data_IF_363099807558
#
_entry.id   IF_363099807558
#
_cell.length_a   1.000
_cell.length_b   1.000
_cell.length_c   1.000
_cell.angle_alpha   90.00
_cell.angle_beta   90.00
_cell.angle_gamma   90.00
#
_symmetry.space_group_name_H-M   'P 1'
#
loop_
_entity.id
_entity.type
_entity.pdbx_description
1 polymer ?
#
# COMPACT_ATOMS: atom_id res chain seq x y z
N UNK A 1 -1.82 -25.17 -48.94
CA UNK A 1 -2.55 -25.51 -47.29
C UNK A 1 -4.13 -25.97 -47.52
N UNK A 2 -4.88 -25.66 -48.44
CA UNK A 2 -6.06 -25.90 -48.46
C UNK A 2 -5.78 -28.16 -49.30
N UNK A 3 -5.17 -28.22 -49.78
CA UNK A 3 -4.35 -29.56 -50.08
C UNK A 3 -4.21 -30.26 -49.53
N UNK A 4 -3.58 -29.98 -48.02
CA UNK A 4 -3.15 -30.97 -47.17
C UNK A 4 -3.93 -31.22 -46.00
N UNK A 5 -5.20 -30.24 -45.51
CA UNK A 5 -6.06 -30.53 -44.58
C UNK A 5 -7.23 -31.12 -45.48
N UNK A 6 -7.31 -31.66 -46.51
CA UNK A 6 -8.32 -32.31 -47.01
C UNK A 6 -7.32 -33.54 -48.01
N UNK A 7 -6.72 -33.63 -47.34
CA UNK A 7 -5.93 -34.78 -47.47
C UNK A 7 -5.79 -35.39 -46.06
N UNK A 8 -5.41 -34.63 -45.56
CA UNK A 8 -5.52 -35.17 -43.67
C UNK A 8 -6.76 -35.73 -43.51
N UNK A 9 -7.94 -35.31 -43.64
CA UNK A 9 -9.25 -35.32 -43.64
C UNK A 9 -9.49 -36.99 -44.42
N UNK A 10 -9.32 -36.62 -45.86
CA UNK A 10 -9.72 -38.17 -46.50
C UNK A 10 -8.50 -39.69 -45.70
N UNK A 11 -7.70 -38.88 -45.71
CA UNK A 11 -6.38 -39.76 -44.78
C UNK A 11 -6.97 -40.91 -43.92
N UNK A 12 -7.51 -39.74 -42.76
CA UNK A 12 -8.07 -40.15 -41.32
C UNK A 12 -9.68 -40.95 -41.69
N UNK A 13 -10.20 -40.72 -42.78
CA UNK A 13 -11.57 -41.70 -43.02
C UNK A 13 -11.46 -43.07 -43.70
N UNK A 14 -9.95 -42.88 -44.67
CA UNK A 14 -9.92 -43.90 -44.75
C UNK A 14 -8.70 -44.99 -44.08
N UNK A 15 -7.98 -44.47 -43.37
CA UNK A 15 -7.53 -45.03 -42.23
C UNK A 15 -8.45 -45.63 -41.59
N UNK A 16 -9.87 -44.89 -41.16
CA UNK A 16 -10.88 -45.85 -39.77
C UNK A 16 -11.31 -46.81 -40.52
N UNK A 17 -11.66 -46.82 -41.76
CA UNK A 17 -12.32 -47.79 -42.51
C UNK A 17 -11.16 -49.06 -42.78
N UNK A 18 -9.38 -49.08 -43.08
CA UNK A 18 -9.05 -49.92 -42.87
C UNK A 18 -9.20 -50.28 -41.76
N UNK A 19 -8.78 -49.56 -40.81
CA UNK A 19 -8.77 -50.21 -39.07
C UNK A 19 -10.31 -51.36 -38.98
N UNK A 20 -11.10 -51.07 -39.81
CA UNK A 20 -12.19 -51.57 -39.35
C UNK A 20 -12.69 -53.08 -40.43
N UNK A 21 -11.71 -52.83 -41.80
CA UNK A 21 -11.87 -53.94 -42.16
C UNK A 21 -10.89 -55.01 -42.02
N UNK A 22 -9.84 -54.59 -41.02
CA UNK A 22 -8.85 -55.36 -40.37
C UNK A 22 -9.21 -56.27 -38.87
N UNK A 23 -10.27 -55.71 -37.93
CA UNK A 23 -11.40 -56.43 -37.50
C UNK A 23 -10.68 -55.55 -36.29
N UNK A 24 -9.96 -54.15 -36.47
CA UNK A 24 -9.66 -53.41 -34.92
C UNK A 24 -10.83 -52.90 -34.62
N UNK A 25 -11.59 -52.67 -33.04
CA UNK A 25 -12.10 -51.64 -32.37
C UNK A 25 -11.94 -50.86 -32.24
N UNK A 26 -11.98 -49.82 -33.35
CA UNK A 26 -11.51 -48.10 -33.85
C UNK A 26 -12.51 -47.38 -32.63
N UNK A 27 -13.85 -47.53 -31.84
CA UNK A 27 -14.05 -47.14 -30.79
C UNK A 27 -13.34 -47.24 -29.66
N UNK A 28 -12.65 -48.52 -29.46
CA UNK A 28 -12.24 -49.05 -27.92
C UNK A 28 -10.58 -47.90 -28.26
N UNK A 29 -9.92 -48.27 -29.56
CA UNK A 29 -8.33 -47.66 -29.63
C UNK A 29 -8.80 -46.06 -29.52
N UNK A 30 -9.69 -45.07 -29.71
CA UNK A 30 -10.57 -43.56 -29.91
C UNK A 30 -10.56 -43.68 -28.13
N UNK A 31 -11.69 -44.48 -27.25
CA UNK A 31 -11.82 -44.06 -26.35
C UNK A 31 -10.35 -44.37 -25.06
N UNK A 32 -9.47 -45.25 -25.81
CA UNK A 32 -8.34 -45.43 -24.78
C UNK A 32 -7.67 -44.49 -24.75
N UNK A 33 -7.44 -43.28 -26.18
CA UNK A 33 -6.92 -42.51 -26.49
C UNK A 33 -7.61 -40.69 -25.54
N UNK A 34 -8.71 -40.90 -25.65
CA UNK A 34 -9.61 -39.98 -25.03
C UNK A 34 -9.54 -40.55 -23.22
N UNK A 35 -9.23 -41.12 -22.70
CA UNK A 35 -9.20 -41.50 -21.37
C UNK A 35 -7.40 -41.49 -21.04
N UNK A 36 -6.66 -41.59 -21.55
CA UNK A 36 -4.87 -41.01 -21.57
C UNK A 36 -4.99 -39.68 -21.56
N UNK A 37 -5.58 -39.04 -22.47
CA UNK A 37 -5.55 -37.30 -22.54
C UNK A 37 -6.36 -36.74 -21.78
N UNK A 38 -7.78 -37.61 -21.07
CA UNK A 38 -8.48 -36.72 -19.78
C UNK A 38 -7.17 -37.41 -18.27
N UNK A 39 -6.55 -38.39 -18.23
CA UNK A 39 -6.06 -38.26 -17.29
C UNK A 39 -4.83 -37.27 -17.48
N UNK A 40 -4.15 -36.83 -18.61
CA UNK A 40 -2.98 -36.55 -18.53
C UNK A 40 -3.10 -35.02 -18.18
N UNK A 41 -4.89 -34.37 -18.75
CA UNK A 41 -5.36 -33.01 -18.27
C UNK A 41 -5.74 -32.72 -16.99
N UNK A 42 -6.05 -34.28 -16.34
CA UNK A 42 -6.95 -34.00 -14.94
C UNK A 42 -4.82 -33.57 -13.96
N UNK A 43 -4.49 -34.73 -14.47
CA UNK A 43 -2.41 -34.11 -14.19
C UNK A 43 -2.20 -32.54 -14.00
N UNK A 44 -1.90 -32.70 -15.10
CA UNK A 44 -1.77 -31.25 -15.85
C UNK A 44 -2.61 -29.82 -14.30
N UNK A 45 -4.06 -29.97 -14.49
CA UNK A 45 -5.15 -29.47 -13.48
C UNK A 45 -4.51 -29.22 -12.44
N UNK A 46 -4.18 -31.01 -11.67
CA UNK A 46 -3.91 -31.03 -10.53
C UNK A 46 -2.31 -30.51 -9.69
N UNK A 47 -1.20 -30.20 -10.91
CA UNK A 47 0.12 -29.60 -10.79
C UNK A 47 -0.27 -28.10 -10.89
N UNK A 48 -1.16 -27.47 -11.57
CA UNK A 48 -1.29 -26.08 -11.72
C UNK A 48 -2.36 -26.09 -10.63
N UNK A 49 -2.89 -26.63 -9.70
CA UNK A 49 -3.63 -26.31 -8.63
C UNK A 49 -2.37 -25.88 -7.09
N UNK A 50 -1.52 -27.11 -7.35
CA UNK A 50 -0.46 -27.66 -6.35
C UNK A 50 -0.04 -26.14 -6.61
N UNK A 51 0.28 -25.27 -7.89
CA UNK A 51 1.57 -24.28 -8.06
C UNK A 51 0.74 -22.97 -7.46
N UNK A 52 -0.47 -23.26 -7.64
CA UNK A 52 -1.35 -22.22 -7.42
C UNK A 52 -1.28 -21.91 -5.70
N UNK A 53 -2.00 -22.52 -5.16
CA UNK A 53 -1.79 -22.99 -3.74
C UNK A 53 -0.33 -22.42 -3.11
N UNK A 54 0.66 -23.02 -4.04
CA UNK A 54 2.04 -22.33 -3.45
C UNK A 54 2.43 -20.87 -3.53
N UNK A 55 1.85 -20.63 -4.53
CA UNK A 55 2.17 -19.20 -4.83
C UNK A 55 1.56 -18.35 -3.66
N UNK A 56 0.05 -18.97 -3.66
CA UNK A 56 -0.48 -18.07 -2.95
C UNK A 56 -0.41 -18.19 -1.52
N UNK A 57 0.54 -19.40 -0.85
CA UNK A 57 0.74 -19.27 0.44
C UNK A 57 2.02 -18.66 0.21
N UNK A 58 3.30 -18.64 -0.22
CA UNK A 58 4.43 -17.97 -0.44
C UNK A 58 4.28 -16.58 -0.28
N UNK A 59 3.64 -16.24 -1.06
CA UNK A 59 2.80 -14.43 -1.66
C UNK A 59 2.92 -14.18 -0.12
N UNK A 60 1.70 -14.51 0.17
CA UNK A 60 1.02 -14.23 1.50
C UNK A 60 2.31 -14.23 2.94
N UNK A 61 2.63 -15.32 2.71
CA UNK A 61 3.82 -15.32 3.86
C UNK A 61 5.13 -14.10 3.79
N UNK A 62 5.49 -14.45 3.00
CA UNK A 62 6.35 -12.67 2.19
C UNK A 62 5.95 -11.64 2.60
N UNK A 63 4.84 -11.11 2.26
CA UNK A 63 4.14 -9.91 2.52
C UNK A 63 3.53 -9.85 4.26
N UNK A 64 3.18 -10.53 4.64
CA UNK A 64 2.92 -11.08 6.34
C UNK A 64 4.10 -10.85 7.19
N UNK A 65 5.81 -11.10 6.67
CA UNK A 65 7.23 -10.89 7.08
C UNK A 65 7.36 -9.21 6.76
N UNK A 66 6.85 -9.13 5.49
CA UNK A 66 7.31 -8.00 5.21
C UNK A 66 6.50 -7.03 6.38
N UNK A 67 5.45 -6.97 6.09
CA UNK A 67 4.29 -6.51 7.41
C UNK A 67 4.71 -6.28 8.30
N UNK A 68 4.90 -7.46 9.00
CA UNK A 68 5.76 -7.19 10.53
C UNK A 68 7.04 -6.49 10.32
N UNK A 69 8.39 -6.79 9.46
CA UNK A 69 9.38 -5.98 9.95
C UNK A 69 9.19 -5.02 9.65
N UNK A 70 8.69 -4.50 9.21
CA UNK A 70 8.04 -2.65 8.80
C UNK A 70 7.53 -2.47 10.16
N UNK A 71 6.30 -2.86 10.52
CA UNK A 71 5.85 -2.29 11.91
C UNK A 71 7.18 -2.81 13.10
N UNK A 72 7.76 -3.22 13.02
CA UNK A 72 8.94 -3.19 14.26
C UNK A 72 9.95 -2.30 13.83
N UNK A 73 10.40 -2.21 12.33
CA UNK A 73 11.12 -1.31 12.03
C UNK A 73 10.59 0.19 12.27
N UNK A 74 9.45 0.98 11.82
CA UNK A 74 8.64 2.04 12.06
C UNK A 74 8.84 2.01 13.69
N UNK A 75 8.12 1.14 14.35
CA UNK A 75 8.36 1.39 15.92
C UNK A 75 9.42 1.34 16.50
N UNK A 76 10.51 0.56 16.09
CA UNK A 76 11.82 0.77 16.66
C UNK A 76 12.34 2.27 16.45
N UNK A 77 12.13 2.73 15.48
CA UNK A 77 12.79 3.89 15.05
C UNK A 77 11.61 5.07 15.52
N UNK A 78 10.65 5.06 16.31
CA UNK A 78 9.50 6.01 16.75
C UNK A 78 9.89 6.31 17.66
N UNK A 79 10.47 5.34 18.66
CA UNK A 79 10.83 5.24 20.53
C UNK A 79 12.62 6.23 20.39
N UNK A 80 13.35 6.43 19.71
CA UNK A 80 14.88 6.86 19.34
C UNK A 80 13.81 7.91 19.40
N UNK A 81 12.63 8.98 18.98
CA UNK A 81 12.73 10.17 18.74
C UNK A 81 13.03 10.49 19.76
N UNK A 82 13.58 12.06 19.88
CA UNK A 82 13.16 12.82 20.65
C UNK A 82 12.24 13.50 20.21
N UNK A 83 11.46 14.70 21.25
CA UNK A 83 10.56 15.54 21.38
C UNK A 83 10.28 16.30 19.96
N UNK A 84 11.39 16.79 19.27
CA UNK A 84 11.56 17.49 18.00
C UNK A 84 11.26 16.36 16.99
N UNK A 85 11.56 15.53 16.73
CA UNK A 85 11.17 14.57 15.70
C UNK A 85 9.38 14.19 15.93
N UNK A 86 8.89 13.96 17.18
CA UNK A 86 7.84 13.57 17.32
C UNK A 86 7.08 14.68 17.31
N UNK A 87 7.08 16.05 17.46
CA UNK A 87 6.27 17.04 17.00
C UNK A 87 6.06 17.10 15.50
N UNK A 88 7.48 17.00 14.55
CA UNK A 88 7.19 16.86 13.26
C UNK A 88 6.21 16.34 12.99
N UNK A 89 5.95 14.99 13.31
CA UNK A 89 4.96 13.74 12.88
C UNK A 89 3.32 13.63 13.76
N UNK A 90 2.81 14.14 13.98
CA UNK A 90 1.71 14.16 14.53
C UNK A 90 1.64 12.33 15.02
N UNK A 91 0.87 12.17 16.20
CA UNK A 91 0.21 10.89 16.83
C UNK A 91 -0.65 10.19 15.77
N UNK A 92 -1.45 10.85 15.63
CA UNK A 92 -2.13 10.42 14.42
C UNK A 92 -1.80 9.81 12.89
N UNK A 93 -0.76 10.77 12.80
CA UNK A 93 0.18 10.26 11.38
C UNK A 93 1.10 9.34 11.44
N UNK A 94 1.53 9.16 12.53
CA UNK A 94 2.46 8.11 12.94
C UNK A 94 1.67 6.41 13.84
N UNK A 95 0.69 6.88 14.01
CA UNK A 95 -0.41 5.26 13.93
C UNK A 95 -0.88 5.02 12.77
N UNK A 96 -0.85 6.36 11.47
CA UNK A 96 -1.57 5.85 10.54
C UNK A 96 -0.56 4.95 9.45
N UNK A 97 0.59 5.69 9.50
CA UNK A 97 1.54 5.05 9.16
C UNK A 97 2.29 3.87 10.08
N UNK A 98 2.49 3.22 10.77
CA UNK A 98 2.32 2.24 11.53
C UNK A 98 1.32 0.81 11.51
N UNK A 99 0.31 1.28 10.83
CA UNK A 99 -1.29 0.50 10.61
C UNK A 99 -1.64 0.60 8.64
N UNK A 100 -2.45 1.73 8.31
CA UNK A 100 -2.95 1.56 7.34
C UNK A 100 -1.62 1.51 6.61
N UNK A 101 -0.72 2.49 6.66
CA UNK A 101 -0.03 2.31 5.07
C UNK A 101 1.25 1.46 5.35
N UNK A 102 1.52 0.23 6.47
CA UNK A 102 1.98 -0.78 6.44
C UNK A 102 0.91 -1.58 5.52
N UNK A 103 -0.33 -1.93 6.03
CA UNK A 103 -1.43 -2.92 5.58
C UNK A 103 -1.19 -2.60 4.09
N UNK A 104 -1.48 -1.58 3.19
CA UNK A 104 -1.41 -0.98 1.74
C UNK A 104 -0.26 -1.46 1.44
N UNK A 105 1.26 -1.02 1.92
CA UNK A 105 2.31 -2.14 1.62
C UNK A 105 2.36 -3.44 1.25
N UNK A 106 1.89 -3.82 2.30
CA UNK A 106 1.59 -5.20 2.34
C UNK A 106 0.44 -6.13 1.20
N UNK A 107 -0.70 -5.52 1.08
CA UNK A 107 -1.52 -5.44 0.13
C UNK A 107 -0.83 -5.87 -1.10
N UNK A 108 -0.57 -5.08 -1.66
CA UNK A 108 0.30 -4.48 -3.01
C UNK A 108 1.21 -5.08 -3.05
N UNK A 109 2.07 -5.54 -2.22
CA UNK A 109 3.30 -6.81 -2.14
C UNK A 109 2.20 -8.27 -2.20
N UNK A 110 1.33 -8.55 -1.92
CA UNK A 110 0.96 -9.71 -1.96
C UNK A 110 0.07 -9.75 -3.24
N UNK A 111 -0.18 -8.76 -3.92
CA UNK A 111 -0.82 -8.88 -5.30
C UNK A 111 0.10 -8.73 -6.64
N UNK A 112 1.46 -8.04 -6.13
CA UNK A 112 2.26 -7.88 -6.90
C UNK A 112 2.91 -9.29 -7.52
N UNK A 113 3.32 -9.91 -6.28
CA UNK A 113 3.10 -11.50 -6.49
C UNK A 113 2.67 -12.81 -7.50
N UNK A 114 1.35 -12.34 -7.20
CA UNK A 114 -0.43 -13.12 -7.76
C UNK A 114 -0.10 -12.58 -9.09
N UNK A 115 0.05 -11.21 -9.30
CA UNK A 115 -1.17 -10.70 -10.51
C UNK A 115 0.15 -10.34 -11.48
N UNK A 116 1.15 -9.36 -10.80
CA UNK A 116 2.20 -8.59 -11.89
C UNK A 116 3.09 -9.71 -12.43
N UNK A 117 3.57 -11.11 -11.83
CA UNK A 117 4.23 -11.85 -12.35
C UNK A 117 3.24 -12.82 -13.10
N UNK A 118 2.18 -12.67 -13.03
CA UNK A 118 1.41 -13.95 -13.72
C UNK A 118 0.51 -13.62 -15.11
N UNK A 119 0.38 -12.12 -14.62
CA UNK A 119 -0.80 -11.64 -15.93
C UNK A 119 0.42 -11.77 -16.99
N UNK A 120 1.88 -10.96 -17.25
CA UNK A 120 2.54 -11.37 -18.57
C UNK A 120 2.44 -12.70 -19.20
N UNK A 121 2.72 -13.15 -18.04
CA UNK A 121 3.38 -14.67 -18.21
C UNK A 121 2.19 -15.52 -19.45
N UNK A 122 0.79 -15.13 -18.65
CA UNK A 122 -0.53 -15.69 -19.23
C UNK A 122 -0.94 -15.23 -21.00
N UNK A 123 -0.72 -13.38 -20.56
CA UNK A 123 -0.95 -13.04 -22.01
C UNK A 123 -0.01 -13.48 -22.74
N UNK A 124 1.71 -13.34 -22.90
CA UNK A 124 2.66 -13.67 -23.73
C UNK A 124 2.83 -15.09 -24.13
N UNK A 125 2.37 -15.85 -23.22
CA UNK A 125 2.21 -17.61 -23.27
C UNK A 125 0.99 -18.00 -24.25
N UNK A 126 -0.28 -16.67 -24.09
CA UNK A 126 -1.07 -16.93 -24.73
C UNK A 126 -0.97 -16.43 -26.37
N UNK A 127 -0.17 -15.56 -26.55
CA UNK A 127 -0.18 -14.69 -28.14
C UNK A 127 1.12 -16.16 -28.62
N UNK A 128 2.24 -16.48 -27.56
CA UNK A 128 3.01 -17.78 -28.47
C UNK A 128 2.31 -18.95 -28.99
N UNK A 129 1.13 -19.18 -28.04
CA UNK A 129 0.19 -20.19 -28.03
C UNK A 129 -0.40 -20.50 -29.61
N UNK A 130 -0.94 -18.94 -30.00
CA UNK A 130 -1.72 -18.65 -30.96
C UNK A 130 -0.85 -19.07 -31.97
N UNK A 131 0.05 -17.75 -31.73
CA UNK A 131 0.75 -17.79 -33.14
C UNK A 131 1.41 -18.84 -33.55
N UNK A 132 1.32 -20.21 -32.35
CA UNK A 132 2.19 -21.71 -33.50
C UNK A 132 0.65 -22.56 -33.54
N UNK A 133 -0.55 -22.15 -33.12
CA UNK A 133 -1.89 -22.54 -33.65
C UNK A 133 -1.86 -22.37 -34.91
N UNK A 134 -2.42 -21.25 -35.56
CA UNK A 134 -2.67 -20.88 -37.25
C UNK A 134 -2.66 -19.04 -36.79
N UNK A 135 -2.08 -18.96 -37.72
CA UNK A 135 -2.06 -17.25 -38.27
C UNK A 135 -2.45 -16.77 -39.13
N UNK A 136 -3.66 -17.48 -39.67
CA UNK A 136 -4.67 -16.63 -40.08
C UNK A 136 -5.73 -15.90 -39.60
N UNK A 137 -5.89 -16.71 -37.71
CA UNK A 137 -6.89 -15.62 -36.86
C UNK A 137 -6.39 -14.95 -36.04
N UNK A 138 -4.91 -14.85 -36.26
CA UNK A 138 -4.00 -13.63 -35.53
C UNK A 138 -4.58 -12.89 -35.04
N UNK A 139 -4.78 -12.24 -36.37
CA UNK A 139 -5.15 -10.65 -36.63
C UNK A 139 -6.68 -10.54 -35.71
N UNK A 140 -7.32 -11.03 -35.54
CA UNK A 140 -8.36 -11.10 -34.72
C UNK A 140 -7.96 -10.52 -33.28
N UNK A 141 -7.21 -11.45 -32.29
CA UNK A 141 -6.42 -11.42 -31.37
C UNK A 141 -5.83 -9.57 -31.27
N UNK A 142 -4.92 -9.53 -32.57
CA UNK A 142 -4.42 -8.48 -32.76
C UNK A 142 -5.12 -7.11 -32.43
N UNK A 143 -6.87 -7.58 -32.87
CA UNK A 143 -7.86 -5.95 -33.09
C UNK A 143 -8.37 -6.43 -31.61
N UNK A 144 -8.47 -7.22 -30.95
CA UNK A 144 -9.06 -7.43 -29.74
C UNK A 144 -7.81 -6.38 -28.72
N UNK A 145 -6.77 -7.06 -29.10
CA UNK A 145 -5.70 -5.71 -27.81
C UNK A 145 -5.96 -4.42 -27.99
N UNK A 146 -5.67 -4.41 -29.20
CA UNK A 146 -6.18 -3.41 -29.44
C UNK A 146 -7.30 -2.24 -29.26
N UNK A 147 -8.46 -3.03 -29.56
CA UNK A 147 -9.56 -2.54 -28.70
C UNK A 147 -9.61 -2.15 -27.12
N UNK A 148 -9.22 -2.70 -26.64
CA UNK A 148 -8.65 -3.21 -24.86
C UNK A 148 -7.63 -1.50 -24.72
N UNK A 149 -6.85 -1.98 -25.33
CA UNK A 149 -5.62 -0.73 -25.06
C UNK A 149 -6.57 0.59 -25.49
N UNK A 150 -7.02 0.55 -26.41
CA UNK A 150 -8.27 1.89 -26.66
C UNK A 150 -9.08 2.32 -25.46
N UNK A 151 -9.74 0.99 -24.98
CA UNK A 151 -10.87 1.73 -23.88
C UNK A 151 -9.65 2.22 -22.82
N UNK A 152 -9.06 1.55 -22.38
CA UNK A 152 -7.58 1.62 -21.26
C UNK A 152 -7.34 3.15 -21.37
N UNK A 153 -7.06 3.66 -22.47
CA UNK A 153 -6.29 5.04 -22.86
C UNK A 153 -7.28 5.99 -22.73
N UNK A 154 -8.77 5.43 -23.10
CA UNK A 154 -9.74 6.62 -22.75
C UNK A 154 -10.25 6.43 -22.04
N UNK A 155 -9.96 5.54 -20.93
CA UNK A 155 -10.74 5.41 -19.19
C UNK A 155 -9.65 6.31 -18.36
N UNK A 156 -8.22 6.33 -19.20
CA UNK A 156 -7.28 6.80 -18.06
C UNK A 156 -7.17 8.45 -18.22
N UNK A 157 -7.28 8.89 -19.78
CA UNK A 157 -7.45 9.92 -20.16
C UNK A 157 -8.83 10.89 -19.52
N UNK A 158 -9.80 10.05 -19.36
CA UNK A 158 -11.68 10.59 -19.08
C UNK A 158 -11.65 10.76 -17.50
N UNK A 159 -10.67 9.78 -16.77
CA UNK A 159 -11.52 9.14 -15.32
C UNK A 159 -10.38 9.89 -14.54
N UNK A 160 -8.84 9.97 -14.76
CA UNK A 160 -7.77 10.02 -14.27
C UNK A 160 -7.68 11.62 -13.74
N UNK A 161 -8.00 12.51 -14.57
CA UNK A 161 -8.44 13.85 -14.19
C UNK A 161 -8.92 14.25 -13.15
N UNK A 162 -10.69 13.33 -13.19
CA UNK A 162 -11.19 13.67 -12.53
C UNK A 162 -11.12 13.03 -11.13
N UNK A 163 -10.42 11.73 -10.83
CA UNK A 163 -10.05 11.32 -9.64
C UNK A 163 -8.94 12.37 -8.70
N UNK A 164 -8.35 13.03 -9.35
CA UNK A 164 -7.28 14.23 -8.91
C UNK A 164 -8.56 15.41 -8.19
N UNK A 165 -9.42 15.94 -8.87
CA UNK A 165 -10.24 16.74 -9.11
C UNK A 165 -11.08 16.04 -7.86
N UNK A 166 -11.61 15.07 -7.44
CA UNK A 166 -12.54 14.31 -6.54
C UNK A 166 -11.71 14.01 -5.16
N UNK A 167 -10.21 14.18 -5.16
CA UNK A 167 -9.28 14.60 -3.67
C UNK A 167 -9.58 15.87 -3.75
N UNK A 168 -9.53 16.74 -4.21
CA UNK A 168 -9.45 18.06 -3.68
C UNK A 168 -10.68 18.79 -3.13
N UNK A 169 -12.13 17.65 -4.05
CA UNK A 169 -13.03 17.71 -3.53
C UNK A 169 -13.84 17.71 -1.86
N UNK A 170 -13.21 16.20 -1.51
CA UNK A 170 -13.38 15.64 -0.48
C UNK A 170 -12.44 16.74 0.72
N UNK A 171 -11.53 16.92 0.06
CA UNK A 171 -10.33 17.71 1.17
C UNK A 171 -11.55 19.08 1.60
N UNK A 172 -12.06 19.99 0.41
CA UNK A 172 -12.88 21.08 0.36
C UNK A 172 -14.13 20.70 1.46
N UNK A 173 -14.60 19.51 1.41
CA UNK A 173 -15.66 18.51 2.00
C UNK A 173 -15.35 18.97 3.06
N UNK A 174 -14.23 18.09 4.14
CA UNK A 174 -13.73 17.87 5.04
C UNK A 174 -14.13 19.25 5.62
N UNK A 175 -13.08 20.27 4.55
CA UNK A 175 -12.65 21.77 5.24
C UNK A 175 -13.78 22.28 5.86
N UNK A 176 -14.81 22.65 5.19
CA UNK A 176 -16.22 23.02 5.49
C UNK A 176 -16.74 22.43 6.74
N UNK A 177 -16.75 20.96 6.85
CA UNK A 177 -17.28 20.13 7.65
C UNK A 177 -16.56 20.53 8.99
N UNK A 178 -15.59 21.04 8.81
CA UNK A 178 -14.71 21.03 10.28
C UNK A 178 -15.22 22.62 10.68
N UNK A 179 -14.85 23.27 10.06
CA UNK A 179 -14.83 24.54 10.02
C UNK A 179 -16.82 24.48 11.03
N UNK A 180 -17.56 24.21 10.36
CA UNK A 180 -19.46 24.09 10.93
C UNK A 180 -18.71 23.40 12.56
N UNK A 181 -18.09 22.35 12.53
CA UNK A 181 -18.20 21.42 13.95
C UNK A 181 -17.55 22.43 15.17
N UNK A 182 -16.54 23.08 14.68
CA UNK A 182 -15.84 23.60 15.59
C UNK A 182 -16.35 25.18 15.78
N UNK A 183 -17.00 25.69 14.31
CA UNK A 183 -17.79 26.73 14.43
C UNK A 183 -19.74 26.93 14.77
N UNK A 184 -19.88 25.85 15.74
CA UNK A 184 -21.35 25.62 15.94
C UNK A 184 -22.03 26.06 16.99
N UNK A 185 -20.98 26.65 18.32
CA UNK A 185 -21.61 28.17 19.19
C UNK A 185 -21.84 29.05 18.51
N UNK A 186 -20.70 29.91 17.47
CA UNK A 186 -21.01 31.10 17.05
C UNK A 186 -22.39 30.55 16.03
N UNK A 187 -22.19 29.53 14.82
CA UNK A 187 -23.19 29.70 14.22
C UNK A 187 -24.54 29.82 14.57
N UNK A 188 -24.97 28.97 15.92
CA UNK A 188 -25.87 29.09 16.82
C UNK A 188 -26.40 30.65 16.64
N UNK A 189 -25.12 31.16 18.11
CA UNK A 189 -25.64 32.65 18.55
C UNK A 189 -25.95 33.59 17.47
N UNK A 190 -25.61 33.66 15.95
CA UNK A 190 -25.96 34.12 14.89
C UNK A 190 -26.74 33.80 13.66
N UNK A 191 -27.31 32.58 14.61
CA UNK A 191 -28.75 32.08 13.57
C UNK A 191 -28.37 31.80 12.02
N UNK A 192 -27.18 31.65 11.80
CA UNK A 192 -26.79 31.16 10.73
C UNK A 192 -26.40 29.75 9.84
N UNK A 193 -27.54 28.80 10.88
CA UNK A 193 -27.50 27.95 10.42
C UNK A 193 -27.66 27.52 8.85
N UNK A 194 -29.09 28.12 8.55
CA UNK A 194 -29.01 27.83 6.65
C UNK A 194 -28.15 28.32 5.88
N UNK A 195 -27.33 29.01 6.51
CA UNK A 195 -26.07 29.45 5.37
C UNK A 195 -25.46 28.76 5.24
N UNK A 196 -24.73 28.32 6.50
CA UNK A 196 -23.70 26.97 6.57
C UNK A 196 -24.29 25.79 5.59
N UNK A 197 -25.37 25.07 6.12
CA UNK A 197 -25.94 24.06 5.10
C UNK A 197 -26.05 24.58 3.61
N UNK A 198 -26.64 25.65 3.17
CA UNK A 198 -26.50 25.63 2.20
C UNK A 198 -24.99 26.12 1.51
N UNK A 199 -23.78 26.45 1.76
CA UNK A 199 -22.10 26.25 2.01
C UNK A 199 -21.90 24.61 2.05
N UNK A 200 -22.48 23.72 2.73
CA UNK A 200 -22.30 22.47 2.73
C UNK A 200 -22.56 21.90 1.42
N UNK A 201 -24.16 22.09 1.29
CA UNK A 201 -24.89 21.09 -0.20
C UNK A 201 -24.31 21.63 -1.46
N UNK A 202 -23.51 23.11 -1.20
CA UNK A 202 -22.72 23.14 -2.40
C UNK A 202 -21.17 22.78 -2.96
N UNK A 203 -20.96 22.42 -1.55
CA UNK A 203 -19.98 21.58 -1.47
C UNK A 203 -19.49 19.89 -1.51
N UNK A 204 -20.95 19.35 -1.18
CA UNK A 204 -21.45 18.40 -1.39
C UNK A 204 -22.09 17.72 -2.83
N UNK A 205 -22.83 19.09 -3.01
CA UNK A 205 -23.25 18.60 -4.55
C UNK A 205 -22.20 18.51 -6.03
N UNK A 206 -21.27 19.36 -5.58
CA UNK A 206 -20.07 19.64 -6.09
C UNK A 206 -19.33 17.92 -6.22
N UNK A 207 -19.16 17.46 -5.44
CA UNK A 207 -18.25 16.01 -4.89
C UNK A 207 -19.33 15.05 -5.36
N UNK A 208 -20.79 14.87 -5.01
CA UNK A 208 -21.34 13.70 -5.59
C UNK A 208 -21.36 13.76 -7.63
N UNK A 209 -21.78 15.26 -8.01
CA UNK A 209 -21.45 15.14 -9.47
C UNK A 209 -20.27 14.71 -10.19
N UNK A 210 -19.25 14.88 -9.69
CA UNK A 210 -17.53 14.14 -9.57
C UNK A 210 -17.67 12.91 -9.13
N UNK A 211 -18.41 12.42 -8.46
CA UNK A 211 -17.91 10.73 -7.69
C UNK A 211 -18.85 9.95 -8.84
N UNK A 212 -20.09 10.85 -9.27
CA UNK A 212 -21.15 9.86 -10.30
C UNK A 212 -20.61 9.75 -11.34
N UNK A 213 -20.08 11.07 -11.55
CA UNK A 213 -19.11 10.80 -13.38
C UNK A 213 -17.99 9.76 -13.50
N UNK A 214 -17.37 9.83 -12.56
CA UNK A 214 -16.09 8.87 -12.25
C UNK A 214 -16.92 7.17 -12.17
N UNK A 215 -17.62 7.20 -10.93
CA UNK A 215 -18.49 6.28 -11.01
C UNK A 215 -19.23 5.48 -12.72
N UNK A 216 -19.92 6.40 -12.93
CA UNK A 216 -20.52 5.72 -14.52
C UNK A 216 -19.17 5.40 -15.36
N UNK A 217 -17.93 6.25 -15.41
CA UNK A 217 -17.33 5.76 -16.15
C UNK A 217 -16.64 4.17 -15.58
N UNK A 218 -15.92 4.46 -14.81
CA UNK A 218 -16.03 2.63 -14.53
C UNK A 218 -16.99 1.71 -14.22
N UNK A 219 -18.57 2.20 -13.91
CA UNK A 219 -19.13 1.03 -14.08
C UNK A 219 -19.36 0.53 -15.80
N UNK A 220 -19.27 1.69 -16.59
CA UNK A 220 -19.32 1.04 -18.26
C UNK A 220 -18.03 -0.08 -18.55
N UNK A 221 -16.71 0.22 -18.05
CA UNK A 221 -15.97 -0.51 -17.93
C UNK A 221 -16.02 -1.87 -18.28
N UNK A 222 -16.68 -3.03 -17.36
CA UNK A 222 -17.32 -3.75 -17.47
C UNK A 222 -18.40 -4.07 -18.47
N UNK A 223 -19.19 -3.81 -18.66
CA UNK A 223 -20.06 -4.23 -19.83
C UNK A 223 -19.60 -4.27 -21.37
N UNK A 224 -18.45 -3.09 -21.22
CA UNK A 224 -18.01 -2.87 -22.80
C UNK A 224 -16.85 -3.66 -22.82
N UNK A 225 -15.84 -4.34 -21.80
CA UNK A 225 -15.07 -5.21 -21.66
C UNK A 225 -15.87 -6.77 -22.26
N UNK A 226 -16.88 -6.97 -21.76
CA UNK A 226 -17.36 -8.25 -22.07
C UNK A 226 -18.41 -8.17 -23.65
N UNK A 227 -18.35 -6.40 -23.91
CA UNK A 227 -18.67 -6.77 -25.48
C UNK A 227 -17.46 -6.93 -26.14
N UNK A 228 -16.55 -6.47 -26.06
CA UNK A 228 -15.45 -6.68 -26.79
C UNK A 228 -15.39 -8.40 -26.79
N UNK A 229 -15.08 -8.92 -25.55
CA UNK A 229 -14.72 -10.76 -25.34
C UNK A 229 -15.59 -11.27 -25.78
N UNK A 230 -17.06 -11.15 -26.02
CA UNK A 230 -18.11 -11.55 -26.71
C UNK A 230 -17.78 -11.65 -28.31
N UNK A 231 -17.74 -10.18 -28.72
CA UNK A 231 -17.58 -9.85 -30.21
C UNK A 231 -16.17 -10.69 -30.94
N UNK A 232 -14.94 -10.92 -30.16
CA UNK A 232 -13.87 -11.35 -30.39
C UNK A 232 -14.29 -12.76 -30.55
N UNK A 233 -15.38 -13.47 -29.40
CA UNK A 233 -15.64 -15.17 -29.68
C UNK A 233 -16.76 -14.88 -31.16
N UNK A 234 -17.29 -14.38 -31.48
CA UNK A 234 -18.06 -14.74 -32.37
C UNK A 234 -17.59 -14.24 -33.33
N UNK A 235 -16.21 -13.00 -33.50
CA UNK A 235 -15.96 -13.33 -34.96
C UNK A 235 -14.76 -14.66 -35.17
N UNK A 236 -14.09 -15.04 -33.84
CA UNK A 236 -13.36 -16.27 -33.57
C UNK A 236 -14.01 -17.37 -34.42
N UNK A 237 -15.39 -17.54 -34.04
CA UNK A 237 -16.35 -18.76 -34.21
C UNK A 237 -17.01 -18.52 -35.73
N UNK A 238 -16.83 -17.35 -36.35
CA UNK A 238 -17.34 -17.05 -37.43
C UNK A 238 -16.52 -17.23 -38.82
N UNK A 239 -15.07 -16.75 -38.54
CA UNK A 239 -13.86 -17.32 -39.14
C UNK A 239 -13.40 -18.43 -39.15
N UNK A 240 -13.47 -19.12 -38.02
CA UNK A 240 -13.21 -20.43 -37.58
C UNK A 240 -14.21 -21.43 -37.97
N UNK A 241 -15.99 -21.33 -38.58
CA UNK A 241 -16.33 -22.08 -39.09
C UNK A 241 -15.96 -22.04 -40.55
N UNK A 242 -16.00 -21.00 -41.47
CA UNK A 242 -15.19 -20.93 -42.14
C UNK A 242 -14.09 -21.58 -42.41
N UNK A 243 -12.70 -21.86 -42.01
CA UNK A 243 -11.87 -22.81 -41.70
C UNK A 243 -11.92 -24.06 -41.81
N UNK A 244 -13.08 -24.13 -40.88
CA UNK A 244 -13.21 -25.84 -40.45
C UNK A 244 -13.64 -26.82 -41.85
N UNK A 245 -14.78 -25.68 -42.33
CA UNK A 245 -15.44 -25.91 -43.58
C UNK A 245 -14.47 -25.76 -45.15
N UNK A 246 -13.43 -25.23 -45.03
CA UNK A 246 -12.46 -25.37 -45.97
C UNK A 246 -11.48 -26.09 -45.71
N UNK A 247 -11.61 -27.20 -44.60
CA UNK A 247 -10.48 -28.51 -44.07
C UNK A 247 -9.24 -27.58 -43.52
N UNK A 248 -8.88 -26.55 -43.27
CA UNK A 248 -7.96 -25.82 -43.00
C UNK A 248 -7.38 -25.59 -41.07
N UNK A 249 -8.64 -25.68 -40.46
CA UNK A 249 -9.02 -25.86 -39.04
C UNK A 249 -9.57 -27.06 -38.62
N UNK A 250 -9.26 -27.54 -37.29
CA UNK A 250 -10.13 -28.54 -36.93
C UNK A 250 -10.83 -27.49 -35.75
N UNK A 251 -12.07 -28.00 -35.26
CA UNK A 251 -13.07 -27.63 -33.99
C UNK A 251 -12.53 -27.21 -33.30
N UNK A 252 -11.36 -28.17 -32.93
CA UNK A 252 -10.88 -28.12 -31.30
C UNK A 252 -9.73 -26.91 -31.06
N UNK A 253 -8.83 -26.28 -32.64
CA UNK A 253 -8.34 -25.49 -32.58
C UNK A 253 -8.95 -23.93 -32.34
N UNK A 254 -10.54 -24.30 -32.90
CA UNK A 254 -11.18 -23.20 -32.14
C UNK A 254 -11.64 -22.85 -31.42
N UNK A 255 -12.18 -23.79 -30.65
CA UNK A 255 -12.37 -23.60 -28.99
C UNK A 255 -11.14 -23.51 -28.17
N UNK A 256 -9.68 -23.45 -28.77
CA UNK A 256 -8.44 -22.90 -27.63
C UNK A 256 -8.06 -21.65 -28.19
N UNK A 257 -8.37 -21.24 -29.52
CA UNK A 257 -8.20 -19.58 -29.94
C UNK A 257 -9.18 -18.80 -28.71
N UNK A 258 -10.37 -19.11 -28.78
CA UNK A 258 -11.87 -19.03 -27.53
C UNK A 258 -11.05 -18.55 -26.51
N UNK A 259 -10.06 -19.87 -25.95
CA UNK A 259 -9.72 -20.03 -24.54
C UNK A 259 -8.51 -18.91 -24.33
N UNK A 260 -7.66 -18.91 -25.13
CA UNK A 260 -6.35 -18.05 -25.29
C UNK A 260 -7.00 -16.18 -25.58
N UNK A 261 -7.40 -16.25 -26.76
CA UNK A 261 -7.83 -14.83 -26.90
C UNK A 261 -9.22 -14.43 -25.10
N UNK A 262 -9.72 -15.17 -24.61
CA UNK A 262 -10.02 -15.37 -22.87
C UNK A 262 -8.85 -14.49 -21.91
N UNK A 263 -8.17 -15.51 -22.20
CA UNK A 263 -6.79 -15.70 -21.52
C UNK A 263 -6.25 -14.25 -21.34
N UNK A 264 -5.67 -13.84 -22.64
CA UNK A 264 -4.91 -12.27 -23.34
C UNK A 264 -5.77 -11.52 -22.42
N UNK A 265 -7.10 -11.58 -22.57
CA UNK A 265 -8.28 -10.17 -22.46
C UNK A 265 -8.44 -10.22 -20.96
N UNK A 266 -7.99 -11.26 -20.00
CA UNK A 266 -8.20 -11.15 -18.68
C UNK A 266 -6.68 -10.61 -18.34
N UNK A 267 -5.87 -11.09 -18.86
CA UNK A 267 -4.57 -10.98 -18.14
C UNK A 267 -4.04 -8.80 -18.42
N UNK A 268 -4.77 -8.34 -19.60
CA UNK A 268 -4.85 -6.86 -19.34
C UNK A 268 -5.74 -6.40 -18.40
N UNK A 269 -6.49 -6.80 -18.07
CA UNK A 269 -7.96 -6.67 -17.18
C UNK A 269 -6.72 -6.72 -15.81
N UNK A 270 -6.33 -7.69 -15.37
CA UNK A 270 -5.35 -7.38 -14.43
C UNK A 270 -4.54 -6.80 -14.17
N UNK A 271 -3.40 -7.04 -15.41
CA UNK A 271 -2.38 -5.54 -15.14
C UNK A 271 -3.64 -3.96 -15.03
N UNK A 272 -4.32 -3.79 -15.59
CA UNK A 272 -5.07 -2.37 -15.30
C UNK A 272 -5.72 -2.19 -14.09
N UNK A 273 -5.87 -3.15 -13.49
CA UNK A 273 -6.24 -3.19 -12.10
C UNK A 273 -5.36 -2.53 -11.03
N UNK A 274 -4.18 -3.55 -11.22
CA UNK A 274 -2.93 -3.72 -10.39
C UNK A 274 -2.24 -2.15 -10.86
N UNK A 275 -2.49 -1.03 -12.00
CA UNK A 275 -2.08 0.13 -12.02
C UNK A 275 -2.61 1.15 -11.40
N UNK A 276 -3.71 0.71 -11.06
CA UNK A 276 -4.87 2.40 -9.71
C UNK A 276 -4.13 2.16 -8.46
N UNK A 277 -3.68 0.35 -7.97
CA UNK A 277 -3.10 0.20 -6.99
C UNK A 277 -1.39 0.94 -6.32
N UNK A 278 -1.03 0.57 -7.51
CA UNK A 278 0.58 0.75 -6.90
C UNK A 278 0.68 1.82 -6.30
N UNK A 279 0.18 3.22 -7.63
CA UNK A 279 0.17 4.96 -6.67
C UNK A 279 0.10 4.61 -5.67
N UNK A 280 -0.94 3.92 -4.81
CA UNK A 280 -1.08 4.32 -3.47
C UNK A 280 -0.36 3.82 -2.65
N UNK A 281 -0.02 2.67 -2.80
CA UNK A 281 1.25 1.83 -2.03
C UNK A 281 2.49 2.71 -2.50
N UNK A 282 2.94 3.57 -3.34
CA UNK A 282 4.30 4.06 -3.16
C UNK A 282 3.87 5.29 -2.70
N UNK A 283 2.79 6.02 -2.54
CA UNK A 283 2.53 7.04 -1.16
C UNK A 283 2.53 6.65 -0.14
N UNK A 284 2.44 5.44 0.28
CA UNK A 284 2.38 4.74 1.82
C UNK A 284 3.51 4.78 1.79
N UNK A 285 4.32 3.76 1.00
CA UNK A 285 5.63 3.25 1.18
C UNK A 285 6.97 4.43 1.05
N UNK A 286 6.61 6.27 0.66
CA UNK A 286 7.06 7.09 0.89
C UNK A 286 7.19 7.84 1.96
N UNK A 287 6.06 7.76 2.60
CA UNK A 287 5.69 8.12 3.94
C UNK A 287 6.43 7.37 5.27
N UNK A 288 6.52 6.09 5.15
CA UNK A 288 6.88 5.10 5.81
C UNK A 288 8.23 5.58 5.56
N UNK A 289 9.25 5.23 4.55
CA UNK A 289 10.67 5.66 4.49
C UNK A 289 11.23 6.98 5.11
N UNK A 290 10.06 7.73 5.06
CA UNK A 290 10.32 9.55 5.74
C UNK A 290 10.21 9.04 7.18
N UNK A 291 10.12 8.28 8.37
CA UNK A 291 10.10 8.10 9.43
C UNK A 291 11.27 7.35 9.75
N UNK A 292 11.73 6.22 9.01
CA UNK A 292 12.83 5.41 8.65
C UNK A 292 13.98 6.07 8.42
N UNK A 293 13.98 7.49 7.51
CA UNK A 293 14.91 8.79 7.16
C UNK A 293 15.16 9.30 7.93
N UNK A 294 14.57 9.39 9.07
CA UNK A 294 14.55 10.99 9.84
C UNK A 294 15.30 10.59 10.89
N UNK A 295 16.66 11.38 10.28
CA UNK A 295 17.70 11.76 11.78
C UNK A 295 17.24 12.12 12.95
N UNK A 296 17.55 11.34 13.95
CA UNK A 296 17.37 11.66 15.26
C UNK A 296 17.82 12.63 15.76
N UNK A 297 17.98 13.90 16.62
CA UNK A 297 18.52 15.14 16.93
C UNK A 297 19.38 14.88 17.93
N UNK A 298 18.74 14.12 18.96
CA UNK A 298 19.32 13.81 20.52
C UNK A 298 19.66 12.52 19.93
N UNK A 299 21.32 12.11 19.77
CA UNK A 299 21.89 11.23 19.77
C UNK A 299 22.87 10.41 21.10
N UNK A 300 23.05 9.55 21.50
CA UNK A 300 24.11 9.19 22.56
C UNK A 300 25.46 9.24 21.94
N UNK A 301 26.16 9.88 22.86
CA UNK A 301 27.99 10.08 22.44
C UNK A 301 28.48 8.58 22.28
N UNK A 302 29.41 8.59 21.22
CA UNK A 302 30.14 7.66 21.33
C UNK A 302 30.96 6.84 22.33
N UNK A 303 31.77 7.30 23.60
CA UNK A 303 31.80 7.43 24.56
C UNK A 303 31.36 8.68 25.63
N UNK A 304 30.48 7.61 25.98
CA UNK A 304 29.65 8.00 27.05
C UNK A 304 30.45 7.98 28.55
N UNK A 305 30.49 9.11 29.30
CA UNK A 305 30.97 9.14 30.85
C UNK A 305 29.81 9.26 31.82
N UNK A 306 30.33 8.40 32.74
CA UNK A 306 29.51 8.35 33.84
C UNK A 306 30.06 9.18 35.10
N UNK A 307 29.15 9.64 35.68
CA UNK A 307 29.23 10.25 36.80
C UNK A 307 30.09 9.51 37.90
N UNK A 308 30.68 10.37 38.93
CA UNK A 308 31.20 9.82 40.11
C UNK A 308 30.15 9.13 40.96
N UNK A 309 30.54 7.65 41.77
CA UNK A 309 29.36 6.63 42.65
C UNK A 309 29.23 8.04 43.42
N UNK A 310 29.78 8.79 44.36
CA UNK A 310 29.71 9.71 45.03
C UNK A 310 28.90 10.95 45.01
N UNK A 311 28.60 11.38 43.97
CA UNK A 311 27.52 12.29 43.28
C UNK A 311 26.76 11.79 43.17
N UNK A 312 25.81 12.21 43.79
CA UNK A 312 23.69 11.86 43.44
C UNK A 312 23.07 12.81 44.18
N UNK A 313 22.46 13.26 43.34
CA UNK A 313 21.15 13.95 43.12
C UNK A 313 21.36 15.61 42.84
N UNK A 314 22.35 15.67 42.29
CA UNK A 314 22.42 17.09 42.22
C UNK A 314 22.15 17.36 40.40
N UNK A 315 21.78 18.43 40.40
CA UNK A 315 21.41 19.78 38.99
C UNK A 315 21.72 20.54 38.91
N UNK A 316 22.61 21.22 37.62
CA UNK A 316 23.55 22.43 37.55
C UNK A 316 22.96 22.57 36.40
N UNK A 317 22.10 24.20 35.84
CA UNK A 317 21.98 25.07 34.85
C UNK A 317 23.30 26.07 34.85
N UNK A 318 24.00 25.87 33.51
CA UNK A 318 25.32 26.89 33.49
C UNK A 318 25.16 27.84 32.10
N UNK A 319 24.64 28.56 32.33
CA UNK A 319 24.49 29.97 30.89
C UNK A 319 23.64 29.19 30.05
N UNK A 320 22.42 28.91 30.62
CA UNK A 320 21.72 27.86 29.48
C UNK A 320 20.82 28.92 28.49
N UNK A 321 21.09 28.76 27.67
CA UNK A 321 19.62 29.40 26.50
C UNK A 321 19.34 28.04 25.82
N UNK A 322 17.90 28.22 25.35
CA UNK A 322 16.91 27.66 24.53
C UNK A 322 16.24 28.24 23.59
N UNK A 323 16.33 27.50 22.49
CA UNK A 323 15.25 28.12 21.82
C UNK A 323 14.50 26.62 21.09
N UNK A 324 13.06 26.51 20.87
CA UNK A 324 12.50 25.24 19.76
C UNK A 324 12.76 25.69 18.32
N UNK A 325 12.55 24.50 17.75
CA UNK A 325 13.81 24.56 16.32
C UNK A 325 13.10 25.24 15.40
N UNK A 326 11.21 25.59 15.61
CA UNK A 326 10.87 26.75 15.05
C UNK A 326 10.44 28.03 15.26
N UNK A 327 11.10 27.88 16.08
CA UNK A 327 10.71 28.99 17.29
C UNK A 327 12.30 29.90 16.68
N UNK A 328 11.25 31.65 16.09
CA UNK A 328 12.69 32.57 15.87
C UNK A 328 13.29 33.05 17.33
N UNK A 329 12.88 33.32 18.81
CA UNK A 329 13.40 33.37 20.10
C UNK A 329 13.72 32.70 21.12
N UNK A 330 14.35 32.86 21.59
CA UNK A 330 14.97 31.81 22.63
C UNK A 330 13.68 32.18 23.80
N UNK A 331 13.30 31.13 24.26
CA UNK A 331 12.50 30.64 25.32
C UNK A 331 13.02 30.92 26.73
N UNK A 332 14.21 29.85 27.00
CA UNK A 332 15.40 30.44 28.09
C UNK A 332 16.40 30.87 27.75
N UNK A 333 16.79 32.32 28.02
CA UNK A 333 17.93 32.88 28.06
C UNK A 333 18.90 33.12 29.34
N UNK A 334 19.68 32.72 29.24
CA UNK A 334 20.85 32.73 30.24
C UNK A 334 20.59 32.31 32.00
N UNK A 335 20.15 31.04 31.75
CA UNK A 335 19.58 30.29 33.05
C UNK A 335 20.64 30.29 33.88
N UNK A 336 21.10 30.19 35.06
CA UNK A 336 21.92 29.75 35.63
C UNK A 336 21.55 29.18 36.68
N UNK A 337 21.71 28.10 37.60
CA UNK A 337 21.31 28.00 38.87
C UNK A 337 21.94 26.50 39.47
N UNK A 338 22.08 25.71 40.95
CA UNK A 338 22.56 24.92 41.20
C UNK A 338 21.46 24.44 42.37
N UNK A 339 20.89 22.82 41.81
CA UNK A 339 20.58 22.09 43.08
C UNK A 339 21.38 21.26 43.54
N UNK A 340 21.22 21.10 44.80
CA UNK A 340 22.29 20.43 45.71
C UNK A 340 21.53 18.81 45.91
N UNK A 341 21.95 17.97 46.76
CA UNK A 341 21.02 16.78 47.05
C UNK A 341 20.12 17.50 48.30
N UNK A 342 18.88 16.47 48.19
CA UNK A 342 18.18 17.06 49.37
C UNK A 342 16.88 18.62 48.77
N UNK A 343 17.97 19.55 48.44
CA UNK A 343 16.88 20.49 48.33
C UNK A 343 15.87 20.70 47.59
N UNK A 344 14.60 21.66 47.17
CA UNK A 344 13.72 21.75 46.87
C UNK A 344 13.89 22.90 45.89
N UNK A 345 14.14 23.10 45.11
CA UNK A 345 14.02 24.35 43.81
C UNK A 345 12.38 24.24 43.43
N UNK A 346 11.90 25.78 43.66
CA UNK A 346 10.79 26.13 42.76
C UNK A 346 10.85 27.04 41.83
N UNK A 347 10.36 26.76 40.91
CA UNK A 347 10.41 27.21 39.97
C UNK A 347 8.68 28.30 39.72
N UNK A 348 9.03 29.66 39.57
CA UNK A 348 7.80 30.33 39.81
C UNK A 348 7.45 31.18 38.27
N UNK A 349 6.40 31.59 37.52
CA UNK A 349 6.07 32.46 36.71
C UNK A 349 5.01 32.05 36.21
N UNK A 350 4.70 33.30 35.20
CA UNK A 350 3.49 33.17 34.44
C UNK A 350 3.44 31.95 33.35
N UNK A 351 1.91 32.27 32.62
CA UNK A 351 2.24 30.75 31.91
C UNK A 351 2.61 30.93 30.55
N UNK A 352 3.67 30.12 29.70
CA UNK A 352 4.29 30.79 28.97
C UNK A 352 5.71 30.95 29.01
N UNK A 353 5.80 31.02 30.52
CA UNK A 353 7.25 31.75 30.97
C UNK A 353 8.18 30.58 30.77
N UNK A 354 8.66 29.01 30.23
CA UNK A 354 9.50 28.54 30.20
C UNK A 354 9.40 27.56 31.07
N UNK A 355 8.51 27.45 32.54
CA UNK A 355 8.66 26.90 33.34
C UNK A 355 9.06 24.95 33.00
N UNK A 356 7.73 24.58 32.05
CA UNK A 356 7.95 23.40 31.50
C UNK A 356 9.35 23.02 30.58
N UNK A 357 9.48 23.90 30.03
CA UNK A 357 10.15 23.77 28.94
C UNK A 357 11.80 23.91 29.70
N UNK A 358 12.03 24.46 31.08
CA UNK A 358 13.02 24.00 32.03
C UNK A 358 13.51 22.78 32.44
N UNK A 359 12.07 22.06 33.37
CA UNK A 359 12.38 20.94 33.46
C UNK A 359 12.28 20.00 32.03
N UNK A 360 11.62 20.13 30.72
CA UNK A 360 12.13 19.18 30.12
C UNK A 360 13.32 19.37 29.42
N UNK A 361 14.11 20.06 29.75
CA UNK A 361 15.33 19.62 29.72
C UNK A 361 16.59 18.95 30.15
N UNK A 362 15.82 18.91 31.70
CA UNK A 362 16.82 18.07 32.30
C UNK A 362 16.55 16.16 31.83
N UNK A 363 15.43 15.84 31.52
CA UNK A 363 16.23 14.07 31.23
C UNK A 363 16.19 14.32 29.36
N UNK A 364 16.73 14.96 28.81
CA UNK A 364 17.48 15.60 27.68
C UNK A 364 16.65 15.32 26.68
N UNK A 365 15.03 15.70 26.63
CA UNK A 365 14.19 15.63 25.64
C UNK A 365 14.72 16.59 24.36
N UNK A 366 15.39 17.71 24.84
CA UNK A 366 16.22 18.70 23.75
C UNK A 366 17.62 18.88 24.17
N UNK A 367 18.38 19.15 23.34
CA UNK A 367 19.78 19.50 23.80
C UNK A 367 19.56 21.37 24.07
N UNK A 368 20.26 21.94 24.58
CA UNK A 368 20.22 22.86 24.82
C UNK A 368 21.34 23.88 23.43
N UNK A 369 20.32 25.15 23.43
CA UNK A 369 21.44 25.98 22.38
C UNK A 369 22.39 26.53 22.79
N UNK A 370 22.59 26.92 23.33
CA UNK A 370 23.62 27.65 24.09
C UNK A 370 24.26 27.00 26.10
N UNK A 371 24.83 26.67 26.31
CA UNK A 371 25.46 26.70 27.84
C UNK A 371 25.33 24.83 27.98
N UNK A 372 25.49 24.38 29.12
CA UNK A 372 24.99 22.94 29.39
C UNK A 372 24.45 23.04 31.15
N UNK A 373 23.64 21.83 30.50
CA UNK A 373 23.13 20.94 32.10
C UNK A 373 24.00 19.83 32.30
N UNK A 374 24.15 19.78 33.92
CA UNK A 374 25.17 19.07 34.48
C UNK A 374 24.30 18.36 35.43
N UNK A 375 23.93 17.00 35.43
CA UNK A 375 23.32 15.75 36.38
C UNK A 375 24.60 15.21 36.69
N UNK A 376 24.47 14.98 38.60
CA UNK A 376 25.62 14.52 38.91
C UNK A 376 27.11 15.10 38.67
N UNK A 377 27.12 16.56 38.36
CA UNK A 377 28.90 16.70 37.92
C UNK A 377 28.87 16.84 36.05
N UNK A 378 28.17 15.99 35.56
CA UNK A 378 28.55 15.71 34.32
C UNK A 378 26.99 15.94 33.27
N UNK A 379 27.65 16.46 31.95
CA UNK A 379 26.78 17.53 31.04
C UNK A 379 25.93 16.26 30.60
N UNK A 380 25.04 16.28 30.15
CA UNK A 380 23.53 15.45 29.89
C UNK A 380 24.17 14.97 28.70
N UNK A 381 24.53 15.69 27.79
CA UNK A 381 25.04 15.28 26.43
C UNK A 381 26.41 14.34 26.13
N UNK A 382 27.21 14.51 27.49
CA UNK A 382 28.08 13.00 27.69
C UNK A 382 27.74 11.80 27.96
N UNK A 383 26.79 11.88 28.46
CA UNK A 383 25.96 10.68 29.51
C UNK A 383 24.96 10.04 27.98
N UNK A 384 24.95 8.27 28.60
CA UNK A 384 23.54 8.39 27.75
C UNK A 384 22.58 8.90 27.87
N UNK A 385 20.97 8.74 27.06
CA UNK A 385 19.70 9.19 27.44
C UNK A 385 19.19 7.77 28.74
N UNK A 386 20.05 7.18 28.48
CA UNK A 386 19.42 5.54 29.37
C UNK A 386 20.05 6.19 31.13
N UNK A 387 21.01 6.35 31.15
CA UNK A 387 21.92 6.79 31.97
C UNK A 387 21.76 8.08 32.85
N UNK A 388 20.70 8.88 32.11
CA UNK A 388 20.23 10.20 32.58
C UNK A 388 19.05 9.98 33.25
N UNK A 389 18.45 9.33 32.49
CA UNK A 389 16.68 8.94 32.93
C UNK A 389 16.39 7.97 34.11
N UNK A 390 18.00 7.39 34.07
CA UNK A 390 17.52 6.30 35.34
C UNK A 390 17.68 7.25 36.62
N UNK A 391 18.30 8.33 36.91
CA UNK A 391 18.37 9.03 38.08
C UNK A 391 17.94 9.81 37.98
N UNK A 392 16.81 9.84 37.31
CA UNK A 392 15.53 11.16 37.49
C UNK A 392 14.02 10.19 37.81
N UNK A 393 13.54 11.19 38.83
CA UNK A 393 11.71 10.79 38.51
C UNK A 393 11.14 11.74 37.72
N UNK A 394 10.87 11.68 36.79
CA UNK A 394 9.41 12.73 35.97
C UNK A 394 8.03 12.65 36.08
N UNK A 395 7.44 13.49 36.41
CA UNK A 395 5.92 13.44 37.03
C UNK A 395 5.67 14.39 35.70
N UNK A 396 5.19 14.50 34.85
CA UNK A 396 4.23 14.93 33.55
C UNK A 396 3.38 15.95 33.95
N UNK A 397 2.93 17.48 33.44
CA UNK A 397 2.17 17.81 34.00
C UNK A 397 0.45 17.51 33.44
N UNK A 398 0.37 17.23 32.56
CA UNK A 398 -0.93 15.85 32.03
C UNK A 398 -0.59 14.79 31.95
N UNK A 399 -1.89 14.36 32.50
CA UNK A 399 -2.04 12.39 32.78
C UNK A 399 -2.33 11.85 31.26
N UNK A 400 -1.03 11.89 30.66
CA UNK A 400 -1.12 10.72 29.21
C UNK A 400 -0.90 9.15 30.09
N UNK A 401 -0.44 9.14 30.72
CA UNK A 401 -0.23 7.80 31.19
C UNK A 401 -1.69 6.95 32.29
N UNK A 402 -2.26 6.60 31.96
CA UNK A 402 -3.20 5.15 32.78
C UNK A 402 -2.13 4.54 33.81
N UNK A 403 -2.73 4.88 34.76
CA UNK A 403 -1.91 4.23 35.90
C UNK A 403 -1.89 3.03 36.22
N UNK A 404 -3.16 2.20 35.57
CA UNK A 404 -2.78 0.71 35.28
C UNK A 404 -1.19 0.02 34.64
N UNK A 405 -0.17 0.64 34.11
CA UNK A 405 0.79 0.08 33.66
C UNK A 405 1.93 0.61 34.20
N UNK A 406 1.83 1.97 35.20
CA UNK A 406 2.88 2.30 36.18
C UNK A 406 2.67 1.24 37.35
N UNK A 407 1.64 0.51 37.81
CA UNK A 407 1.45 -0.17 38.82
C UNK A 407 2.19 -1.13 38.73
N UNK A 408 1.95 -2.39 37.59
CA UNK A 408 2.17 -3.08 36.94
C UNK A 408 3.76 -3.18 36.35
N UNK A 409 4.42 -2.62 36.63
CA UNK A 409 6.26 -2.11 36.06
C UNK A 409 6.85 -2.16 37.02
N UNK A 410 6.41 -2.04 38.58
CA UNK A 410 7.07 -1.29 39.93
C UNK A 410 6.60 -2.26 40.79
N UNK A 411 5.36 -3.30 41.02
CA UNK A 411 5.72 -4.38 41.70
C UNK A 411 5.60 -6.02 41.34
N UNK A 412 6.42 -5.92 40.38
CA UNK A 412 7.28 -7.31 40.20
C UNK A 412 8.86 -7.31 40.82
#
# INVERSE_FOLDING_TARGET
SMQASIITQAGVSYVKSEYEAIGEDVDAIQMHYIKIAGVRMLGMALITMLCAICVVFLSSRVAAALGHDLRNAVYRKVITFSSKEYHKFSTASLITRCTNDIQQVQQVMTMLFRIVLYAPILGIGGVIRVLNTDSSMTWILGLAVGLILVVIIVLFQVAMPKFTVLQTLVDKLNLVTREILTGIPVIRAFSREKHEEERFEEANERLTKTNLFVNRCMTFMMPTMMLIMNGVSVLIIYSGAYAVDNGTMQVGNVMAFIQYAMQIIMSFLMITAMSIMLPRANVAALRINDVLKTKVSVTDPENPVLPAQDVKGTVEFDHVSFAYPEAGENVLTDISFKAEKGETIAVIGSTGSGKSTLVNLIPRFYDVTKGRILVDGVDVRDMTQKDVRSRLGYVPQTDSFQLRTFLKSYCC
#
